data_IF_110215773236
#
_entry.id   IF_110215773236
#
_cell.length_a   1.000
_cell.length_b   1.000
_cell.length_c   1.000
_cell.angle_alpha   90.00
_cell.angle_beta   90.00
_cell.angle_gamma   90.00
#
_symmetry.space_group_name_H-M   'P 1'
#
loop_
_entity.id
_entity.type
_entity.pdbx_description
1 polymer ?
#
# COMPACT_ATOMS: atom_id res chain seq x y z
N UNK A 1 -12.14 4.37 -47.45
CA UNK A 1 -11.37 4.88 -46.79
C UNK A 1 -11.45 4.99 -45.58
N UNK A 2 -12.35 5.68 -45.41
CA UNK A 2 -12.87 6.35 -43.71
C UNK A 2 -13.18 5.32 -42.94
N UNK A 3 -13.77 3.67 -43.06
CA UNK A 3 -14.07 3.01 -42.48
C UNK A 3 -13.55 1.74 -41.50
N UNK A 4 -12.17 2.00 -41.76
CA UNK A 4 -10.96 1.64 -41.49
C UNK A 4 -10.62 2.42 -40.40
N UNK A 5 -10.62 3.88 -39.76
CA UNK A 5 -9.79 4.61 -38.82
C UNK A 5 -10.75 4.16 -37.45
N UNK A 6 -12.51 3.27 -37.86
CA UNK A 6 -13.60 3.95 -36.70
C UNK A 6 -13.04 2.11 -36.08
N UNK A 7 -12.46 1.43 -36.60
CA UNK A 7 -11.74 -0.18 -36.31
C UNK A 7 -10.83 0.17 -35.20
N UNK A 8 -9.72 1.08 -35.96
CA UNK A 8 -8.54 0.96 -35.50
C UNK A 8 -8.64 1.76 -33.71
N UNK A 9 -9.47 3.09 -33.74
CA UNK A 9 -9.99 3.36 -32.39
C UNK A 9 -10.45 2.65 -31.55
N UNK A 10 -11.32 1.81 -31.69
CA UNK A 10 -12.03 0.16 -31.13
C UNK A 10 -11.22 -0.77 -30.59
N UNK A 11 -9.64 -0.93 -31.34
CA UNK A 11 -9.40 -1.41 -30.86
C UNK A 11 -8.58 -1.27 -29.41
N UNK A 12 -8.10 0.69 -29.58
CA UNK A 12 -7.44 1.16 -28.56
C UNK A 12 -7.89 1.33 -27.15
N UNK A 13 -9.29 0.93 -27.00
CA UNK A 13 -10.34 0.95 -25.93
C UNK A 13 -10.18 -0.32 -24.92
N UNK A 14 -9.89 -0.92 -25.54
CA UNK A 14 -10.16 -2.47 -25.19
C UNK A 14 -8.41 -3.22 -24.43
N UNK A 15 -7.89 -2.50 -25.00
CA UNK A 15 -5.88 -2.60 -24.42
C UNK A 15 -5.84 -1.81 -22.91
N UNK A 16 -7.16 -0.96 -22.56
CA UNK A 16 -6.90 -0.30 -21.58
C UNK A 16 -7.79 -1.14 -20.22
N UNK A 17 -8.76 -1.86 -20.18
CA UNK A 17 -9.34 -2.69 -19.22
C UNK A 17 -8.60 -3.50 -18.00
N UNK A 18 -7.38 -3.56 -18.49
CA UNK A 18 -6.66 -4.15 -18.06
C UNK A 18 -5.97 -3.31 -16.41
N UNK A 19 -6.51 -3.32 -15.31
CA UNK A 19 -6.44 -3.04 -14.34
C UNK A 19 -5.30 -3.97 -13.48
N UNK A 20 -4.46 -3.40 -14.34
CA UNK A 20 -3.00 -4.36 -13.50
C UNK A 20 -3.15 -4.71 -11.91
N UNK A 21 -3.62 -5.24 -11.15
CA UNK A 21 -3.52 -5.91 -10.04
C UNK A 21 -2.24 -5.96 -9.63
N UNK A 22 -1.29 -4.91 -9.10
CA UNK A 22 0.31 -4.90 -8.94
C UNK A 22 0.75 -6.25 -8.40
N UNK A 23 0.65 -6.83 -8.67
CA UNK A 23 1.64 -8.63 -8.07
C UNK A 23 2.91 -7.79 -7.43
N UNK A 24 3.15 -8.54 -5.78
CA UNK A 24 4.03 -8.02 -5.31
C UNK A 24 5.27 -9.00 -5.56
N UNK A 25 6.60 -9.22 -6.59
CA UNK A 25 7.09 -9.27 -7.10
C UNK A 25 8.21 -8.89 -6.46
N UNK A 26 8.41 -7.71 -5.96
CA UNK A 26 9.72 -7.04 -5.07
C UNK A 26 9.07 -6.25 -3.59
N UNK A 27 9.90 -5.64 -3.12
CA UNK A 27 9.63 -4.67 -2.09
C UNK A 27 8.96 -3.58 -2.70
N UNK A 28 9.49 -3.40 -3.83
CA UNK A 28 9.00 -1.93 -4.53
C UNK A 28 7.52 -1.99 -4.60
N UNK A 29 7.22 -3.04 -5.31
CA UNK A 29 5.86 -3.11 -5.71
C UNK A 29 5.14 -3.02 -4.61
N UNK A 30 5.35 -3.51 -3.48
CA UNK A 30 4.62 -3.02 -1.73
C UNK A 30 4.73 -2.16 -1.61
N UNK A 31 5.83 -1.34 -1.76
CA UNK A 31 5.85 0.13 -1.52
C UNK A 31 4.99 1.26 -2.44
N UNK A 32 5.11 0.62 -3.85
CA UNK A 32 4.45 1.38 -4.68
C UNK A 32 2.88 1.33 -4.66
N UNK A 33 2.59 0.10 -3.94
CA UNK A 33 1.06 -0.36 -3.77
C UNK A 33 0.41 0.65 -2.74
N UNK A 34 1.24 0.93 -1.59
CA UNK A 34 0.86 1.52 -0.47
C UNK A 34 1.06 2.98 -0.90
N UNK A 35 1.93 3.43 -1.60
CA UNK A 35 2.25 5.03 -2.06
C UNK A 35 1.14 5.61 -1.99
N UNK A 36 1.01 6.86 -1.55
CA UNK A 36 -0.26 7.68 -1.36
C UNK A 36 -1.99 7.25 -0.63
N UNK A 37 -1.77 6.32 -0.61
CA UNK A 37 -2.96 5.28 0.28
C UNK A 37 -3.06 5.43 1.79
N UNK A 38 -4.31 6.06 1.71
CA UNK A 38 -4.52 6.11 3.66
C UNK A 38 -5.47 5.21 3.80
N UNK A 39 -5.11 4.27 5.05
CA UNK A 39 -6.06 3.68 5.61
C UNK A 39 -6.49 4.04 6.81
N UNK A 40 -7.60 3.57 7.36
CA UNK A 40 -8.47 3.70 8.62
C UNK A 40 -9.37 2.94 9.66
N UNK A 41 -9.01 3.27 10.53
CA UNK A 41 -9.79 2.50 11.68
C UNK A 41 -11.15 2.52 11.35
N UNK A 42 -12.38 1.48 11.57
CA UNK A 42 -12.91 1.27 11.70
C UNK A 42 -14.56 2.88 12.12
N UNK A 43 -13.47 3.25 13.16
CA UNK A 43 -14.48 4.39 13.98
C UNK A 43 -13.27 5.84 13.31
N UNK A 44 -12.68 5.57 11.95
CA UNK A 44 -12.01 6.44 11.17
C UNK A 44 -11.02 7.51 11.90
N UNK A 45 -11.14 7.31 13.67
CA UNK A 45 -10.04 7.75 14.96
C UNK A 45 -8.51 7.91 14.28
N UNK A 46 -8.04 6.41 13.77
CA UNK A 46 -6.69 6.52 13.54
C UNK A 46 -6.05 5.93 12.24
N UNK A 47 -5.69 7.25 11.52
CA UNK A 47 -5.34 6.72 10.35
C UNK A 47 -3.59 6.30 10.04
N UNK A 48 -3.46 5.10 9.11
CA UNK A 48 -2.52 4.71 8.52
C UNK A 48 -1.69 5.05 7.23
N UNK A 49 -0.58 5.40 7.26
CA UNK A 49 0.21 5.11 5.93
C UNK A 49 1.60 4.97 5.92
N UNK A 50 2.24 3.99 5.28
CA UNK A 50 3.34 3.36 5.16
C UNK A 50 3.60 4.39 3.54
N UNK A 51 4.82 5.12 3.95
CA UNK A 51 5.21 5.65 2.91
C UNK A 51 6.68 6.81 3.39
N UNK A 52 7.13 7.33 2.35
CA UNK A 52 8.23 8.09 2.74
C UNK A 52 8.20 9.33 3.66
N UNK A 53 9.36 9.23 4.85
CA UNK A 53 8.71 10.22 5.79
C UNK A 53 10.21 10.92 5.55
N UNK A 54 10.14 12.36 5.42
CA UNK A 54 10.81 13.58 4.88
C UNK A 54 11.70 13.72 6.14
N UNK A 55 11.58 13.59 7.25
CA UNK A 55 11.98 13.72 9.00
C UNK A 55 12.63 12.83 9.02
N UNK A 56 12.68 11.52 8.58
CA UNK A 56 13.52 10.72 8.37
C UNK A 56 14.20 10.18 7.45
N UNK A 57 14.02 10.68 6.20
CA UNK A 57 14.73 11.05 5.24
C UNK A 57 14.54 8.90 4.58
N UNK A 58 13.79 8.51 5.17
CA UNK A 58 13.50 6.92 4.57
C UNK A 58 11.83 6.82 4.98
N UNK A 59 11.52 5.46 4.33
CA UNK A 59 10.13 4.91 4.60
C UNK A 59 9.77 4.50 5.95
N UNK A 60 8.85 4.65 6.31
CA UNK A 60 8.07 4.61 7.57
C UNK A 60 6.65 4.10 7.83
N UNK A 61 6.25 3.99 9.00
CA UNK A 61 4.67 3.92 9.83
C UNK A 61 4.35 5.21 10.30
N UNK A 62 2.99 5.87 9.73
CA UNK A 62 2.92 6.86 10.05
C UNK A 62 1.17 6.80 10.47
N UNK A 63 1.28 7.11 11.77
CA UNK A 63 -0.08 7.31 12.73
C UNK A 63 -0.56 8.53 12.90
N UNK A 64 -1.44 8.96 12.31
CA UNK A 64 -2.20 10.35 12.43
C UNK A 64 -1.37 11.44 12.19
N UNK A 65 -0.61 11.05 11.14
CA UNK A 65 0.76 12.42 10.87
C UNK A 65 1.96 12.57 11.05
N UNK A 66 2.20 11.18 12.54
CA UNK A 66 3.31 11.69 12.84
C UNK A 66 4.09 10.05 12.51
N UNK A 67 5.41 10.53 11.93
CA UNK A 67 5.81 9.02 11.74
C UNK A 67 6.46 8.26 13.42
N UNK A 68 6.22 7.70 13.45
CA UNK A 68 6.14 6.05 14.51
C UNK A 68 6.62 4.81 14.69
N UNK A 69 7.52 4.37 13.36
CA UNK A 69 8.08 3.41 13.14
C UNK A 69 8.91 3.44 11.95
N UNK A 70 10.08 3.18 11.70
CA UNK A 70 11.22 3.51 10.81
C UNK A 70 11.66 1.89 10.28
N UNK A 71 12.62 2.35 9.61
CA UNK A 71 13.43 0.68 8.90
C UNK A 71 12.37 -0.11 9.04
N UNK A 72 11.75 -0.44 7.96
CA UNK A 72 10.97 -1.32 7.31
C UNK A 72 11.67 -2.39 6.71
N UNK A 73 11.28 -3.55 7.36
CA UNK A 73 11.49 -4.87 6.89
C UNK A 73 10.29 -5.37 6.24
N UNK A 74 10.29 -6.04 4.84
CA UNK A 74 9.24 -5.88 3.96
C UNK A 74 9.27 -7.93 3.42
N UNK A 75 8.58 -8.00 4.13
CA UNK A 75 8.30 -9.93 3.58
C UNK A 75 7.44 -10.28 2.79
N UNK A 76 7.33 -10.60 1.10
CA UNK A 76 6.55 -11.05 0.28
C UNK A 76 6.07 -12.30 0.90
N UNK A 77 4.80 -12.49 0.97
CA UNK A 77 4.17 -13.54 1.34
C UNK A 77 3.67 -14.67 -0.07
N UNK A 78 2.96 -13.90 -0.74
CA UNK A 78 2.53 -14.37 -2.14
C UNK A 78 2.41 -13.12 -2.91
N UNK A 79 2.04 -13.25 -4.52
CA UNK A 79 1.86 -12.45 -5.27
C UNK A 79 0.67 -11.13 -4.91
N UNK A 80 -0.30 -11.32 -3.84
CA UNK A 80 -1.27 -10.32 -3.36
C UNK A 80 -1.20 -10.06 -1.68
N UNK A 81 -0.05 -10.40 -0.79
CA UNK A 81 0.18 -10.41 -0.02
C UNK A 81 1.46 -10.68 0.80
N UNK A 82 1.56 -9.27 1.55
CA UNK A 82 3.01 -8.72 2.37
C UNK A 82 2.97 -8.56 3.68
N UNK A 83 3.87 -8.58 4.25
CA UNK A 83 4.37 -8.12 5.82
C UNK A 83 5.18 -7.04 5.48
N UNK A 84 4.86 -5.90 6.57
CA UNK A 84 6.04 -4.57 7.04
C UNK A 84 6.22 -5.00 8.32
N UNK A 85 7.32 -4.91 8.59
CA UNK A 85 7.31 -4.73 9.78
C UNK A 85 8.59 -3.28 10.28
N UNK A 86 8.19 -2.56 11.09
CA UNK A 86 8.83 -1.16 11.11
C UNK A 86 9.33 -1.10 12.84
N UNK A 87 10.89 -0.52 12.88
CA UNK A 87 10.74 -0.53 14.30
C UNK A 87 10.34 0.23 14.66
N UNK A 88 10.02 1.05 16.43
CA UNK A 88 9.18 1.87 16.67
C UNK A 88 10.46 3.24 17.40
N UNK A 89 9.93 4.24 17.23
CA UNK A 89 10.72 5.54 17.52
C UNK A 89 10.84 6.27 19.01
N UNK A 90 10.06 5.38 19.48
CA UNK A 90 9.84 5.24 21.21
C UNK A 90 10.36 4.26 22.25
N UNK A 91 10.49 3.51 21.49
CA UNK A 91 10.04 2.40 22.23
C UNK A 91 11.38 1.18 21.51
N UNK A 92 12.85 1.08 22.21
CA UNK A 92 14.03 0.17 21.28
C UNK A 92 13.63 -1.05 21.12
N UNK A 93 12.61 -1.93 21.72
CA UNK A 93 11.96 -3.06 21.67
C UNK A 93 10.90 -3.32 21.09
N UNK A 94 10.56 -2.36 20.70
CA UNK A 94 8.95 -1.98 20.00
C UNK A 94 8.70 -1.97 18.40
N UNK A 95 8.10 -2.97 18.16
CA UNK A 95 7.81 -3.62 16.48
C UNK A 95 6.52 -3.02 16.40
N UNK A 96 6.19 -2.67 14.86
CA UNK A 96 4.53 -2.61 14.36
C UNK A 96 5.16 -3.84 13.34
N UNK A 97 4.28 -4.57 13.17
CA UNK A 97 3.79 -5.60 12.01
C UNK A 97 2.38 -5.15 11.50
N UNK A 98 2.57 -5.06 10.24
CA UNK A 98 1.73 -4.46 9.28
C UNK A 98 0.87 -6.06 8.15
N UNK A 99 0.02 -6.31 8.17
CA UNK A 99 0.22 -7.33 7.16
C UNK A 99 -0.79 -6.46 6.14
N UNK A 100 -0.36 -6.93 4.81
CA UNK A 100 -1.13 -6.10 3.35
C UNK A 100 -1.84 -7.10 2.46
N UNK A 101 -2.82 -6.77 1.85
CA UNK A 101 -3.82 -7.72 1.17
C UNK A 101 -3.88 -7.07 0.16
N UNK A 102 -3.55 -6.73 -1.23
CA UNK A 102 -3.74 -6.22 -2.49
C UNK A 102 -5.68 -6.29 -2.65
N UNK A 103 -6.34 -7.67 -2.40
CA UNK A 103 -7.35 -7.88 -2.67
C UNK A 103 -8.54 -7.36 -1.90
N UNK A 104 -8.11 -6.68 -0.66
CA UNK A 104 -9.30 -6.53 0.38
C UNK A 104 -9.24 -4.76 0.50
N UNK A 105 -8.14 -3.93 0.16
CA UNK A 105 -7.89 -2.37 -0.33
C UNK A 105 -7.92 -2.26 1.95
N UNK A 106 -7.25 -3.45 2.60
CA UNK A 106 -7.06 -3.17 3.83
C UNK A 106 -5.75 -3.54 4.25
N UNK A 107 -5.63 -3.01 5.40
CA UNK A 107 -4.37 -3.77 5.93
C UNK A 107 -4.55 -4.18 7.34
N UNK A 108 -3.94 -4.94 7.84
CA UNK A 108 -4.13 -5.41 9.69
C UNK A 108 -2.91 -5.43 10.46
N UNK A 109 -3.50 -4.93 11.67
CA UNK A 109 -2.09 -4.87 12.70
C UNK A 109 -2.83 -5.49 13.80
N UNK A 110 -2.20 -6.91 14.18
CA UNK A 110 -2.62 -7.36 15.47
C UNK A 110 -4.10 -7.84 15.91
N UNK A 111 -4.78 -8.06 14.73
CA UNK A 111 -6.53 -8.00 14.47
C UNK A 111 -6.96 -7.14 14.40
N UNK A 112 -6.39 -5.51 14.33
CA UNK A 112 -7.04 -4.39 13.69
C UNK A 112 -7.34 -4.51 12.32
N UNK A 113 -8.35 -4.54 11.74
CA UNK A 113 -7.95 -3.40 10.22
C UNK A 113 -8.52 -2.30 10.15
N UNK A 114 -7.32 -1.56 8.77
CA UNK A 114 -7.69 -0.42 8.73
C UNK A 114 -7.71 -0.34 7.20
N UNK A 115 -8.81 0.35 6.31
CA UNK A 115 -8.91 0.20 5.23
C UNK A 115 -9.24 1.79 4.86
N UNK A 116 -8.93 1.44 3.19
CA UNK A 116 -9.18 2.70 2.45
C UNK A 116 -10.71 3.45 2.48
N UNK A 117 -10.91 4.55 2.90
CA UNK A 117 -12.22 5.09 2.76
C UNK A 117 -12.24 5.31 0.93
N UNK A 118 -13.38 4.51 0.72
CA UNK A 118 -14.64 4.32 -0.60
C UNK A 118 -14.68 5.97 -0.87
#
# INVERSE_FOLDING_TARGET
MKKFYLLLICWFCFAQIGFGQTNFESESDVLNYLEGKTFYSTDQTVKVKIGYSSTLNSYGIILNGSTTHFNLEILILSPTKAVITGESLSNPDGKMKIRVNTSTDCIENAGIYYCVKK
#
